data_IF_859791873847
#
_entry.id   IF_859791873847
#
_cell.length_a   1.000
_cell.length_b   1.000
_cell.length_c   1.000
_cell.angle_alpha   90.00
_cell.angle_beta   90.00
_cell.angle_gamma   90.00
#
_symmetry.space_group_name_H-M   'P 1'
#
loop_
_entity.id
_entity.type
_entity.pdbx_description
1 polymer ?
#
# COMPACT_ATOMS: atom_id res chain seq x y z
N UNK A 1 57.37 73.34 -8.66
CA UNK A 1 55.85 73.39 -8.23
C UNK A 1 55.09 71.84 -8.32
N UNK A 2 55.89 71.00 -7.83
CA UNK A 2 54.93 69.40 -8.54
C UNK A 2 55.12 68.49 -6.60
N UNK A 3 54.09 68.39 -5.97
CA UNK A 3 53.94 67.32 -5.12
C UNK A 3 52.58 67.34 -4.79
N UNK A 4 51.53 67.32 -5.18
CA UNK A 4 50.04 66.75 -4.11
C UNK A 4 48.71 66.33 -4.90
N UNK A 5 49.16 65.33 -6.19
CA UNK A 5 48.25 64.70 -7.23
C UNK A 5 48.23 63.06 -6.65
N UNK A 6 49.46 62.47 -6.01
CA UNK A 6 49.78 61.47 -5.95
C UNK A 6 48.96 60.75 -4.74
N UNK A 7 49.15 61.41 -3.78
CA UNK A 7 48.53 61.07 -2.31
C UNK A 7 47.16 61.36 -2.33
N UNK A 8 46.21 62.10 -2.95
CA UNK A 8 44.88 62.45 -3.14
C UNK A 8 44.54 61.00 -4.24
N UNK A 9 45.01 60.34 -5.03
CA UNK A 9 44.60 59.60 -6.38
C UNK A 9 44.80 58.42 -5.08
N UNK A 10 45.92 58.17 -4.60
CA UNK A 10 46.39 56.88 -3.92
C UNK A 10 45.09 56.71 -2.63
N UNK A 11 44.71 57.95 -2.34
CA UNK A 11 43.09 57.31 -0.67
C UNK A 11 42.25 57.59 -1.35
N UNK A 12 41.33 57.84 -2.39
CA UNK A 12 40.20 57.77 -3.23
C UNK A 12 40.15 56.04 -4.03
N UNK A 13 41.24 55.71 -4.21
CA UNK A 13 41.42 54.14 -4.61
C UNK A 13 41.53 53.24 -3.67
N UNK A 14 41.76 53.37 -2.37
CA UNK A 14 41.83 52.87 -1.41
C UNK A 14 40.49 52.85 -0.64
N UNK A 15 39.91 53.70 -0.55
CA UNK A 15 38.41 54.42 -0.56
C UNK A 15 37.26 53.47 -0.94
N UNK A 16 37.57 53.50 -2.63
CA UNK A 16 36.63 52.73 -3.04
C UNK A 16 36.89 51.20 -2.81
N UNK A 17 38.25 50.80 -3.08
CA UNK A 17 38.22 49.47 -2.23
C UNK A 17 37.46 48.46 -1.38
N UNK A 18 37.71 49.70 -0.31
CA UNK A 18 36.82 49.79 1.13
C UNK A 18 35.10 49.47 1.05
N UNK A 19 34.59 50.58 0.19
CA UNK A 19 33.67 50.68 0.34
C UNK A 19 33.48 49.00 -0.54
N UNK A 20 33.64 48.95 -1.97
CA UNK A 20 33.65 47.35 -2.17
C UNK A 20 33.48 46.52 -1.50
N UNK A 21 34.46 46.35 -0.73
CA UNK A 21 34.93 45.08 0.07
C UNK A 21 33.33 45.21 0.71
N UNK A 22 33.01 46.15 1.72
CA UNK A 22 31.73 46.50 2.10
C UNK A 22 30.41 45.99 1.85
N UNK A 23 30.28 46.62 0.11
CA UNK A 23 29.41 46.05 -0.59
C UNK A 23 28.87 44.77 -0.95
N UNK A 24 30.51 43.99 -1.05
CA UNK A 24 30.37 42.54 -1.07
C UNK A 24 30.42 41.33 -0.12
N UNK A 25 30.54 42.08 1.10
CA UNK A 25 29.85 41.80 2.53
C UNK A 25 28.49 41.74 2.81
N UNK A 26 27.83 42.49 2.20
CA UNK A 26 26.26 43.10 2.70
C UNK A 26 25.59 42.40 2.01
N UNK A 27 26.35 41.99 0.60
CA UNK A 27 25.73 41.04 -0.35
C UNK A 27 25.36 39.54 -0.03
N UNK A 28 27.13 38.74 0.46
CA UNK A 28 27.14 37.76 1.51
C UNK A 28 26.12 37.73 2.25
N UNK A 29 26.19 38.38 3.47
CA UNK A 29 24.95 38.57 4.49
C UNK A 29 23.80 38.28 3.74
N UNK A 30 23.35 39.21 3.51
CA UNK A 30 22.14 39.25 2.47
C UNK A 30 21.75 37.96 1.79
N UNK A 31 22.57 36.84 1.03
CA UNK A 31 22.32 35.57 0.46
C UNK A 31 22.83 34.92 1.46
N UNK A 32 23.19 34.89 2.58
CA UNK A 32 23.37 33.94 3.90
C UNK A 32 21.87 33.76 4.50
N UNK A 33 21.04 34.84 4.91
CA UNK A 33 19.67 34.74 4.78
C UNK A 33 18.53 34.09 4.55
N UNK A 34 18.84 33.97 3.18
CA UNK A 34 17.91 33.60 1.89
C UNK A 34 18.15 31.75 2.32
N UNK A 35 18.65 31.07 3.01
CA UNK A 35 19.16 29.91 3.15
C UNK A 35 18.23 29.10 4.46
N UNK A 36 17.41 29.57 4.73
CA UNK A 36 16.39 28.76 5.63
C UNK A 36 14.76 28.93 5.48
N UNK A 37 14.47 27.98 4.71
CA UNK A 37 13.14 27.94 4.58
C UNK A 37 12.92 26.51 4.90
N UNK A 38 13.14 26.56 6.48
CA UNK A 38 12.96 25.58 7.44
C UNK A 38 11.80 25.98 8.33
N UNK A 39 10.84 27.20 8.69
CA UNK A 39 9.90 27.65 9.08
C UNK A 39 8.61 27.08 8.85
N UNK A 40 8.66 26.12 7.98
CA UNK A 40 6.88 25.61 7.40
C UNK A 40 7.27 23.96 7.83
N UNK A 41 7.88 23.55 8.34
CA UNK A 41 8.22 22.75 9.49
C UNK A 41 7.90 22.33 10.38
N UNK A 42 7.86 22.90 11.03
CA UNK A 42 7.80 23.24 12.93
C UNK A 42 6.49 23.60 13.40
N UNK A 43 5.11 23.67 12.62
CA UNK A 43 3.91 23.18 13.16
C UNK A 43 3.77 21.78 12.49
N UNK A 44 4.15 21.09 13.33
CA UNK A 44 3.22 19.55 12.85
C UNK A 44 1.96 19.51 13.30
N UNK A 45 1.08 19.40 13.02
CA UNK A 45 -0.66 19.57 13.22
C UNK A 45 -0.85 19.45 14.43
N UNK A 46 -1.39 20.31 15.22
CA UNK A 46 -1.68 20.45 16.84
C UNK A 46 -2.37 18.88 17.58
N UNK A 47 -2.85 18.06 16.27
CA UNK A 47 -3.62 16.89 16.45
C UNK A 47 -3.30 15.74 15.63
N UNK A 48 -2.61 14.70 16.04
CA UNK A 48 -2.67 13.52 15.43
C UNK A 48 -3.55 12.14 15.93
N UNK A 49 -3.66 11.56 14.20
CA UNK A 49 -5.52 10.64 14.50
C UNK A 49 -4.98 9.62 13.64
N UNK A 50 -5.39 8.60 14.11
CA UNK A 50 -4.70 6.88 13.69
C UNK A 50 -6.44 6.93 12.66
N UNK A 51 -6.63 5.81 11.96
CA UNK A 51 -7.63 5.51 11.27
C UNK A 51 -7.15 3.96 10.13
N UNK A 52 -8.41 3.94 9.91
CA UNK A 52 -8.36 2.80 8.52
C UNK A 52 -8.76 3.43 7.38
N UNK A 53 -8.01 3.49 5.76
CA UNK A 53 -8.29 4.07 5.11
C UNK A 53 -9.45 3.82 3.98
N UNK A 54 -10.01 2.56 4.50
CA UNK A 54 -11.12 2.06 3.45
C UNK A 54 -12.25 1.74 4.73
N UNK A 55 -12.81 2.08 4.50
CA UNK A 55 -14.61 1.42 5.57
C UNK A 55 -14.58 -0.06 4.96
N UNK A 56 -14.76 -0.73 3.32
CA UNK A 56 -14.51 -1.88 2.94
C UNK A 56 -14.20 -2.10 2.20
N UNK A 57 -13.59 -3.48 2.11
CA UNK A 57 -12.56 -3.64 0.55
C UNK A 57 -12.78 -5.61 0.64
N UNK A 58 -12.13 -5.95 -1.05
CA UNK A 58 -12.50 -6.86 -1.16
C UNK A 58 -10.59 -7.45 -1.01
N UNK A 59 -10.28 -8.47 -0.35
CA UNK A 59 -9.24 -9.51 -0.59
C UNK A 59 -8.97 -10.60 -0.96
N UNK A 60 -7.64 -10.64 -1.68
CA UNK A 60 -7.45 -12.27 -2.25
C UNK A 60 -6.35 -12.57 -1.65
N UNK A 61 -6.58 -14.07 -0.89
CA UNK A 61 -5.54 -14.83 -0.60
C UNK A 61 -4.36 -15.52 -1.82
N UNK A 62 -3.30 -15.50 -1.86
CA UNK A 62 -2.77 -16.45 -3.10
C UNK A 62 -2.38 -17.55 -2.35
N UNK A 63 -2.40 -18.53 -2.96
CA UNK A 63 -2.10 -19.61 -2.36
C UNK A 63 -0.77 -19.98 -2.87
N UNK A 64 0.37 -20.74 -2.37
CA UNK A 64 1.26 -21.15 -2.56
C UNK A 64 2.52 -19.72 -1.92
N UNK A 65 1.90 -18.48 -1.43
CA UNK A 65 2.38 -17.36 -0.71
C UNK A 65 1.93 -17.28 0.61
N UNK A 66 1.98 -18.21 1.04
CA UNK A 66 1.86 -17.80 2.68
C UNK A 66 0.01 -17.47 3.33
N UNK A 67 -1.02 -16.90 2.36
CA UNK A 67 -2.04 -16.86 2.37
C UNK A 67 -2.55 -15.72 3.17
N UNK A 68 -1.38 -14.77 3.61
CA UNK A 68 -1.63 -13.61 4.52
C UNK A 68 -1.82 -12.50 4.01
N UNK A 69 -2.52 -11.40 4.92
CA UNK A 69 -2.79 -9.85 4.51
C UNK A 69 -2.92 -9.34 5.59
N UNK A 70 -2.08 -8.45 4.70
CA UNK A 70 -1.74 -7.16 5.84
C UNK A 70 -3.27 -5.99 5.99
N UNK A 71 -3.74 -6.02 7.49
CA UNK A 71 -4.72 -4.83 7.37
C UNK A 71 -3.78 -4.01 8.53
N UNK A 72 -3.84 -3.08 7.73
CA UNK A 72 -3.10 -1.78 7.94
C UNK A 72 -3.89 -0.36 8.48
N UNK A 73 -3.77 0.30 9.71
CA UNK A 73 -3.94 1.25 10.21
C UNK A 73 -2.95 2.26 9.88
N UNK A 74 -3.13 3.64 9.49
CA UNK A 74 -2.68 4.76 9.20
C UNK A 74 -2.45 5.76 10.21
N UNK A 75 -1.04 6.44 10.31
CA UNK A 75 -0.89 7.34 11.36
C UNK A 75 -1.25 8.70 10.48
N UNK A 76 -1.70 9.66 10.68
CA UNK A 76 -2.12 11.43 10.73
C UNK A 76 -1.87 12.35 11.37
N UNK A 77 -1.69 13.55 10.82
CA UNK A 77 -1.27 15.28 11.60
C UNK A 77 0.07 14.70 12.23
N UNK A 78 0.91 14.20 11.40
CA UNK A 78 2.53 14.71 11.69
C UNK A 78 3.28 14.03 10.81
N UNK A 79 4.15 15.44 10.49
CA UNK A 79 5.33 14.77 9.24
C UNK A 79 5.86 13.78 9.49
N UNK A 80 6.40 13.27 10.43
CA UNK A 80 7.28 12.41 10.87
C UNK A 80 7.27 11.55 12.27
N UNK A 81 7.21 10.36 12.22
CA UNK A 81 7.01 9.35 13.40
C UNK A 81 8.04 9.22 14.38
N UNK A 82 7.94 9.75 15.69
CA UNK A 82 9.29 9.86 15.96
C UNK A 82 9.61 8.33 17.29
N UNK A 83 8.58 7.66 17.31
CA UNK A 83 8.10 6.69 18.02
C UNK A 83 7.23 5.81 18.13
N UNK A 84 7.06 4.33 18.98
CA UNK A 84 5.93 3.44 18.46
C UNK A 84 4.41 4.03 18.90
N UNK A 85 3.90 3.87 18.06
CA UNK A 85 1.93 4.21 18.02
C UNK A 85 1.19 3.16 19.10
N UNK A 86 0.76 2.60 18.72
CA UNK A 86 0.34 1.48 19.70
C UNK A 86 -1.34 1.81 19.65
N UNK A 87 -2.12 0.75 18.15
CA UNK A 87 -4.00 1.13 18.42
C UNK A 87 -3.99 -0.46 18.28
N UNK A 88 -4.78 -0.32 19.53
CA UNK A 88 -5.86 -1.37 20.12
C UNK A 88 -7.10 -2.07 19.16
N UNK A 89 -7.29 -2.86 18.92
CA UNK A 89 -8.76 -2.74 18.08
C UNK A 89 -9.01 -4.84 18.40
N UNK A 90 -10.74 -4.49 17.68
CA UNK A 90 -11.29 -5.51 18.23
C UNK A 90 -11.74 -6.30 17.05
N UNK A 91 -12.35 -7.27 16.45
CA UNK A 91 -12.87 -7.73 15.64
C UNK A 91 -14.94 -7.50 16.34
N UNK A 92 -15.45 -7.19 15.13
CA UNK A 92 -16.95 -6.83 15.33
C UNK A 92 -17.51 -7.64 14.13
N UNK A 93 -18.59 -8.52 14.78
CA UNK A 93 -19.37 -9.45 13.34
C UNK A 93 -20.74 -9.01 13.11
N UNK A 94 -20.90 -7.25 14.06
CA UNK A 94 -22.03 -6.47 13.42
C UNK A 94 -21.89 -5.52 12.59
N UNK A 95 -20.57 -5.45 12.92
CA UNK A 95 -20.27 -4.70 11.14
C UNK A 95 -20.08 -5.63 9.90
N UNK A 96 -20.10 -6.75 10.20
CA UNK A 96 -19.92 -7.77 8.90
C UNK A 96 -21.25 -8.08 7.67
N UNK A 97 -22.34 -8.24 9.50
CA UNK A 97 -23.38 -8.61 8.99
C UNK A 97 -24.17 -7.31 7.98
N UNK A 98 -23.88 -5.97 9.09
CA UNK A 98 -24.82 -4.91 8.31
C UNK A 98 -24.27 -4.75 7.02
N UNK A 99 -22.71 -4.89 6.70
CA UNK A 99 -22.13 -4.74 4.84
C UNK A 99 -22.66 -5.95 4.40
N UNK A 100 -23.39 -7.02 4.84
CA UNK A 100 -24.24 -8.26 4.23
C UNK A 100 -23.47 -8.98 4.06
N UNK A 101 -22.47 -9.20 4.18
CA UNK A 101 -21.26 -10.11 4.19
C UNK A 101 -21.75 -11.61 5.70
N UNK A 102 -21.12 -12.80 5.68
CA UNK A 102 -20.59 -13.43 6.59
C UNK A 102 -19.17 -13.36 7.26
N UNK A 103 -19.58 -13.92 8.88
CA UNK A 103 -18.46 -13.94 9.47
C UNK A 103 -17.46 -14.74 9.41
N UNK A 104 -15.76 -14.30 9.08
CA UNK A 104 -14.94 -15.35 8.61
C UNK A 104 -15.03 -16.37 10.41
N UNK A 105 -14.89 -17.93 10.10
CA UNK A 105 -14.86 -18.24 10.87
C UNK A 105 -13.81 -18.40 11.81
N UNK A 106 -13.43 -18.56 13.17
CA UNK A 106 -12.57 -18.14 13.65
C UNK A 106 -11.41 -19.35 13.78
N UNK A 107 -11.76 -20.12 13.21
CA UNK A 107 -10.88 -21.48 12.63
C UNK A 107 -10.47 -21.59 11.75
N UNK A 108 -10.75 -20.52 10.66
CA UNK A 108 -10.45 -20.48 9.20
C UNK A 108 -9.07 -19.25 9.05
N UNK A 109 -8.88 -18.43 10.14
CA UNK A 109 -7.50 -17.47 10.04
C UNK A 109 -7.07 -17.59 11.67
N UNK A 110 -5.99 -16.76 11.69
CA UNK A 110 -5.40 -16.05 13.12
C UNK A 110 -4.74 -14.85 12.54
N UNK A 111 -4.66 -14.41 13.61
CA UNK A 111 -4.17 -12.49 13.66
C UNK A 111 -2.55 -13.04 13.94
N UNK A 112 -1.86 -12.14 13.13
CA UNK A 112 -0.27 -12.31 13.67
C UNK A 112 0.20 -11.00 13.51
N UNK A 113 1.51 -10.96 13.79
CA UNK A 113 2.10 -9.65 14.05
C UNK A 113 3.05 -9.60 12.54
N UNK A 114 4.15 -8.75 12.38
CA UNK A 114 5.36 -8.71 10.93
C UNK A 114 5.83 -9.46 10.94
N UNK A 115 6.32 -10.25 12.60
CA UNK A 115 7.03 -11.51 12.74
C UNK A 115 6.18 -12.61 12.77
N UNK A 116 5.32 -12.82 12.72
CA UNK A 116 4.11 -13.98 12.45
C UNK A 116 3.58 -14.86 13.89
N UNK A 117 4.07 -14.07 14.90
CA UNK A 117 3.54 -14.18 16.63
C UNK A 117 2.03 -13.50 16.82
N UNK A 118 1.76 -14.84 17.60
CA UNK A 118 0.23 -14.20 17.30
C UNK A 118 -0.09 -13.22 17.62
N UNK A 119 -0.93 -12.37 17.08
CA UNK A 119 -1.52 -11.07 17.28
C UNK A 119 -2.12 -10.45 18.83
N UNK A 120 -1.65 -9.75 19.92
CA UNK A 120 -2.19 -9.26 20.97
C UNK A 120 -3.38 -8.23 21.18
N UNK A 121 -4.56 -8.45 19.62
CA UNK A 121 -5.23 -7.32 19.19
C UNK A 121 -4.50 -5.83 19.37
N UNK A 122 -3.48 -5.95 19.28
CA UNK A 122 -2.81 -4.48 18.99
C UNK A 122 -2.13 -4.10 17.63
N UNK A 123 -2.29 -3.40 17.32
CA UNK A 123 -1.32 -3.09 16.10
C UNK A 123 -0.53 -2.00 16.51
N UNK A 124 0.88 -2.13 16.07
CA UNK A 124 2.14 -0.92 16.30
C UNK A 124 2.71 -0.33 15.34
N UNK A 125 2.58 1.24 15.36
CA UNK A 125 2.72 1.82 14.07
C UNK A 125 4.14 2.08 14.43
N UNK A 126 5.46 1.65 13.70
CA UNK A 126 7.06 1.59 14.50
C UNK A 126 7.42 3.43 14.24
N UNK A 127 7.88 3.65 14.85
CA UNK A 127 9.06 4.69 14.75
C UNK A 127 9.45 4.36 13.30
N UNK A 128 9.49 5.84 12.67
CA UNK A 128 9.73 6.33 11.03
C UNK A 128 8.69 5.62 10.69
N UNK A 129 7.28 4.92 10.78
CA UNK A 129 6.58 4.86 9.73
C UNK A 129 5.54 5.48 10.50
N UNK A 130 4.46 5.46 9.09
CA UNK A 130 3.00 6.30 8.94
C UNK A 130 2.03 4.87 9.49
N UNK A 131 2.61 3.71 8.99
CA UNK A 131 1.59 3.07 8.78
C UNK A 131 1.96 1.49 9.67
N UNK A 132 0.94 1.04 10.24
CA UNK A 132 1.19 -0.52 11.24
C UNK A 132 0.62 -1.67 10.77
N UNK A 133 0.91 -2.08 10.43
CA UNK A 133 -0.39 -3.75 10.37
C UNK A 133 -0.28 -5.06 11.39
N UNK A 134 -1.11 -5.37 11.37
CA UNK A 134 -1.81 -6.92 11.62
C UNK A 134 -2.16 -7.71 10.72
N UNK A 135 -1.77 -8.48 10.26
CA UNK A 135 -1.55 -9.82 9.29
C UNK A 135 -2.70 -10.64 9.51
N UNK A 136 -3.98 -10.91 8.38
CA UNK A 136 -4.64 -12.19 8.64
C UNK A 136 -4.24 -13.11 8.03
N UNK A 137 -4.21 -14.40 8.37
CA UNK A 137 -3.67 -15.50 8.24
C UNK A 137 -4.45 -16.58 8.09
N UNK A 138 -5.13 -16.70 6.54
CA UNK A 138 -5.57 -17.86 6.26
C UNK A 138 -5.59 -19.38 6.96
N UNK A 139 -6.39 -20.07 7.80
CA UNK A 139 -5.48 -21.67 7.98
C UNK A 139 -6.24 -22.33 6.37
N UNK A 140 -5.26 -22.70 5.60
CA UNK A 140 -4.73 -23.74 4.47
C UNK A 140 -5.75 -24.86 4.12
N UNK A 141 -6.32 -25.19 5.50
CA UNK A 141 -7.42 -26.39 5.54
C UNK A 141 -8.84 -26.50 5.19
N UNK A 142 -8.92 -25.41 6.72
CA UNK A 142 -10.07 -25.32 6.76
C UNK A 142 -11.25 -24.14 5.91
N UNK A 143 -10.25 -23.15 5.40
CA UNK A 143 -10.32 -21.82 4.56
C UNK A 143 -10.97 -22.40 3.46
N UNK A 144 -9.57 -23.36 2.85
CA UNK A 144 -9.78 -23.63 1.19
C UNK A 144 -10.71 -24.96 0.62
N UNK A 145 -10.98 -25.38 2.15
CA UNK A 145 -12.23 -26.55 2.30
C UNK A 145 -13.70 -26.16 1.58
N UNK A 146 -13.54 -24.90 2.12
CA UNK A 146 -15.17 -24.76 2.29
C UNK A 146 -15.57 -23.79 1.00
N UNK A 147 -16.10 -24.30 0.10
CA UNK A 147 -16.66 -23.77 -1.46
C UNK A 147 -17.04 -22.55 -1.59
N UNK A 148 -17.66 -21.86 -0.46
CA UNK A 148 -18.54 -20.36 -0.22
C UNK A 148 -17.50 -19.45 -0.01
N UNK A 149 -15.53 -20.25 0.28
CA UNK A 149 -15.08 -18.89 0.14
C UNK A 149 -14.05 -18.79 -1.00
N UNK A 150 -14.50 -19.16 -1.98
CA UNK A 150 -14.39 -18.76 -3.41
C UNK A 150 -14.89 -17.24 -3.87
N UNK A 151 -16.10 -16.81 -3.18
CA UNK A 151 -16.41 -15.62 -3.72
C UNK A 151 -16.43 -14.72 -2.14
N UNK A 152 -16.10 -13.34 -2.40
CA UNK A 152 -16.34 -12.69 -1.08
C UNK A 152 -17.00 -12.71 -0.08
N UNK A 153 -17.61 -13.75 0.26
CA UNK A 153 -18.57 -14.23 1.48
C UNK A 153 -18.10 -13.87 2.61
N UNK A 154 -17.19 -14.43 2.86
CA UNK A 154 -16.61 -14.44 4.65
C UNK A 154 -15.80 -12.84 4.52
N UNK A 155 -15.68 -12.40 5.42
CA UNK A 155 -15.34 -10.92 6.29
C UNK A 155 -15.15 -11.21 7.51
N UNK A 156 -14.10 -10.00 7.81
CA UNK A 156 -13.41 -9.51 9.31
C UNK A 156 -13.96 -8.39 9.13
N UNK A 157 -14.78 -7.39 10.37
CA UNK A 157 -15.01 -6.33 10.73
C UNK A 157 -13.77 -5.83 11.85
N UNK A 158 -13.07 -4.98 11.53
CA UNK A 158 -12.42 -3.97 12.52
C UNK A 158 -12.34 -2.90 13.16
N UNK A 159 -12.63 -2.75 14.20
CA UNK A 159 -13.16 -1.40 14.72
C UNK A 159 -11.86 -1.41 15.75
N UNK A 160 -11.29 0.12 15.95
CA UNK A 160 -9.75 1.22 16.70
C UNK A 160 -10.80 1.17 18.20
N UNK A 161 -10.50 0.86 18.96
CA UNK A 161 -10.64 0.87 20.17
C UNK A 161 -10.37 2.04 20.77
N UNK A 162 -9.16 1.78 21.10
CA UNK A 162 -8.06 2.66 21.79
C UNK A 162 -6.57 2.99 20.80
N UNK A 163 -5.72 4.17 21.10
CA UNK A 163 -4.95 4.53 20.82
C UNK A 163 -3.90 4.91 22.24
N UNK A 164 -2.69 4.82 21.93
CA UNK A 164 -1.32 5.15 23.35
C UNK A 164 -0.38 5.76 22.19
N UNK A 165 -0.29 7.27 22.27
CA UNK A 165 1.04 7.73 21.40
C UNK A 165 0.42 8.81 20.23
N UNK A 166 -1.17 8.28 20.18
CA UNK A 166 -1.55 9.56 19.35
C UNK A 166 -3.43 9.96 19.81
N UNK A 167 -3.43 11.35 19.46
CA UNK A 167 -4.69 12.06 20.39
C UNK A 167 -5.77 11.67 19.79
N UNK A 168 -6.04 10.71 18.98
CA UNK A 168 -7.58 10.60 18.67
C UNK A 168 -7.67 9.23 17.42
N UNK A 169 -8.80 8.51 17.51
CA UNK A 169 -8.56 7.74 16.64
C UNK A 169 -9.77 8.47 15.66
N UNK A 170 -9.90 8.51 14.04
CA UNK A 170 -10.66 9.39 13.31
C UNK A 170 -12.29 8.42 13.46
N UNK A 171 -13.46 9.13 13.66
CA UNK A 171 -14.70 8.55 14.02
C UNK A 171 -15.23 7.87 12.68
N UNK A 172 -15.23 8.62 11.62
CA UNK A 172 -15.61 8.58 9.81
C UNK A 172 -15.55 7.50 10.18
N UNK A 173 -13.55 6.93 10.20
CA UNK A 173 -12.94 5.91 9.90
C UNK A 173 -12.13 4.72 10.63
N UNK A 174 -13.05 4.75 11.88
CA UNK A 174 -12.55 4.19 13.22
C UNK A 174 -12.81 2.28 12.72
N UNK A 175 -13.51 2.31 11.75
CA UNK A 175 -13.63 0.96 11.43
C UNK A 175 -13.87 0.26 9.54
N UNK A 176 -13.40 -0.97 9.32
CA UNK A 176 -12.87 -1.62 7.82
C UNK A 176 -13.84 -3.00 8.57
N UNK A 177 -14.75 -2.98 6.98
CA UNK A 177 -14.62 -4.81 6.94
C UNK A 177 -14.14 -5.00 5.61
N UNK A 178 -13.60 -6.10 6.01
CA UNK A 178 -12.35 -6.64 4.88
C UNK A 178 -13.06 -8.06 4.49
N UNK A 179 -13.14 -8.54 3.50
CA UNK A 179 -13.58 -9.74 2.55
C UNK A 179 -12.61 -10.14 1.97
N UNK A 180 -12.89 -11.70 2.08
CA UNK A 180 -11.83 -12.58 1.57
C UNK A 180 -12.58 -13.46 0.43
N UNK A 181 -11.55 -13.44 -0.44
CA UNK A 181 -11.32 -14.83 -1.54
C UNK A 181 -10.01 -15.46 -1.62
N UNK A 182 -9.46 -16.25 -2.62
CA UNK A 182 -8.18 -17.03 -2.82
C UNK A 182 -8.29 -17.29 -4.27
N UNK A 183 -6.97 -17.38 -4.68
CA UNK A 183 -6.82 -17.56 -5.88
C UNK A 183 -5.76 -18.09 -5.96
N UNK A 184 -5.08 -19.41 -7.17
CA UNK A 184 -4.19 -20.27 -7.13
C UNK A 184 -3.24 -19.72 -8.01
N UNK A 185 -1.83 -20.08 -8.19
CA UNK A 185 -0.73 -19.12 -8.67
C UNK A 185 -0.85 -19.30 -10.56
N UNK A 186 -2.12 -20.62 -10.95
CA UNK A 186 -2.24 -20.52 -12.15
C UNK A 186 -4.05 -19.69 -12.69
N UNK A 187 -4.28 -18.61 -11.72
CA UNK A 187 -5.43 -18.45 -12.06
C UNK A 187 -4.97 -17.03 -12.82
N UNK A 188 -5.37 -17.01 -14.34
CA UNK A 188 -5.35 -15.59 -14.85
C UNK A 188 -5.54 -15.78 -16.22
N UNK A 189 -5.00 -14.65 -17.26
CA UNK A 189 -5.24 -15.18 -18.71
C UNK A 189 -3.50 -15.49 -19.06
N UNK A 190 -4.02 -15.94 -20.18
CA UNK A 190 -2.47 -16.83 -20.65
C UNK A 190 -2.84 -16.74 -22.27
N UNK A 191 -1.29 -16.44 -22.87
CA UNK A 191 -1.32 -16.99 -24.38
C UNK A 191 -1.00 -18.27 -24.55
N UNK A 192 -1.91 -18.81 -25.27
CA UNK A 192 -1.48 -20.06 -26.06
C UNK A 192 -0.77 -19.83 -27.22
N UNK A 193 0.27 -20.99 -27.32
CA UNK A 193 0.89 -21.33 -28.38
C UNK A 193 0.96 -22.45 -29.02
N UNK A 194 1.01 -23.45 -29.81
CA UNK A 194 1.17 -24.70 -30.31
C UNK A 194 0.54 -25.52 -31.77
N UNK A 195 0.07 -26.42 -31.40
CA UNK A 195 -0.39 -27.19 -32.68
C UNK A 195 -1.38 -28.81 -32.28
N UNK A 196 -2.31 -28.96 -32.66
CA UNK A 196 -2.55 -29.99 -32.44
C UNK A 196 -3.58 -30.69 -33.66
N UNK A 197 -3.38 -32.12 -33.57
CA UNK A 197 -4.14 -32.48 -34.57
C UNK A 197 -5.56 -33.37 -34.42
N UNK A 198 -6.62 -33.00 -35.17
CA UNK A 198 -7.94 -33.27 -35.16
C UNK A 198 -7.89 -34.82 -35.87
N UNK A 199 -8.19 -36.25 -35.94
CA UNK A 199 -8.75 -37.29 -36.28
C UNK A 199 -9.58 -37.24 -36.31
N UNK A 200 -10.85 -36.97 -37.44
CA UNK A 200 -12.34 -37.38 -38.14
C UNK A 200 -12.11 -38.42 -39.08
N UNK A 201 -11.24 -39.03 -38.83
CA UNK A 201 -10.99 -40.02 -40.01
C UNK A 201 -9.60 -39.86 -41.38
N UNK A 202 -9.59 -38.31 -41.14
CA UNK A 202 -8.25 -37.56 -41.75
C UNK A 202 -8.05 -36.63 -40.39
N UNK A 203 -6.97 -36.82 -40.81
CA UNK A 203 -5.67 -36.12 -39.69
C UNK A 203 -5.52 -34.35 -40.14
N UNK A 204 -5.99 -33.54 -39.43
CA UNK A 204 -5.46 -32.07 -39.95
C UNK A 204 -4.63 -31.81 -38.70
N UNK A 205 -3.40 -31.46 -39.25
CA UNK A 205 -2.81 -30.19 -38.38
C UNK A 205 -3.24 -28.63 -37.94
N UNK A 206 -3.59 -28.47 -36.76
CA UNK A 206 -3.91 -27.05 -36.58
C UNK A 206 -2.90 -26.59 -35.56
N UNK A 207 -2.27 -25.27 -36.11
CA UNK A 207 -1.70 -24.46 -35.16
C UNK A 207 -2.31 -23.23 -34.95
N UNK A 208 -2.19 -22.98 -33.23
CA UNK A 208 -2.32 -21.79 -32.62
C UNK A 208 -1.49 -20.83 -33.26
N UNK A 209 -1.51 -19.52 -33.62
CA UNK A 209 -0.44 -18.54 -34.40
C UNK A 209 0.12 -17.70 -32.73
N UNK A 210 -0.32 -17.53 -31.30
CA UNK A 210 0.26 -17.06 -30.69
C UNK A 210 0.11 -15.55 -30.20
N UNK A 211 -0.83 -15.06 -30.83
CA UNK A 211 -1.75 -13.58 -30.34
C UNK A 211 -2.09 -13.66 -28.83
N UNK A 212 -2.08 -12.22 -28.64
CA UNK A 212 -3.01 -11.79 -27.46
C UNK A 212 -4.29 -11.91 -27.83
N UNK A 213 -4.65 -12.30 -29.15
CA UNK A 213 -6.03 -12.39 -29.55
C UNK A 213 -6.77 -13.84 -29.16
N UNK A 214 -5.30 -15.18 -28.88
CA UNK A 214 -5.93 -16.42 -28.49
C UNK A 214 -5.44 -17.22 -26.89
N UNK A 215 -6.46 -15.39 -26.11
CA UNK A 215 -6.13 -15.98 -24.46
C UNK A 215 -6.78 -16.74 -24.22
N UNK A 216 -6.62 -17.47 -23.15
CA UNK A 216 -6.78 -18.58 -22.73
C UNK A 216 -7.42 -17.56 -20.91
N UNK A 217 -8.17 -17.69 -20.25
CA UNK A 217 -8.84 -17.75 -18.98
C UNK A 217 -8.93 -18.83 -17.91
N UNK A 218 -7.94 -18.86 -17.33
CA UNK A 218 -7.47 -19.96 -15.87
C UNK A 218 -8.64 -18.87 -14.79
N UNK A 219 -10.13 -19.48 -15.12
CA UNK A 219 -10.66 -19.23 -13.25
C UNK A 219 -10.70 -20.31 -12.52
N UNK A 220 -10.46 -19.87 -11.11
CA UNK A 220 -10.85 -20.68 -10.03
C UNK A 220 -11.92 -21.49 -9.92
N UNK A 221 -12.36 -22.91 -9.60
CA UNK A 221 -13.50 -23.63 -9.47
C UNK A 221 -13.58 -24.43 -8.03
N UNK A 222 -12.13 -24.54 -7.94
CA UNK A 222 -11.63 -25.21 -6.64
C UNK A 222 -9.92 -25.39 -6.15
N UNK A 223 -9.85 -25.23 -4.98
CA UNK A 223 -7.97 -25.21 -4.86
C UNK A 223 -7.27 -25.83 -5.83
N UNK A 224 -7.59 -26.90 -6.08
CA UNK A 224 -7.04 -28.16 -6.97
C UNK A 224 -7.57 -27.49 -8.48
N UNK A 225 -8.65 -27.07 -9.06
CA UNK A 225 -9.51 -27.30 -9.81
C UNK A 225 -9.85 -26.12 -10.63
N UNK A 226 -9.67 -25.82 -12.18
CA UNK A 226 -9.80 -24.88 -12.35
C UNK A 226 -11.00 -24.98 -13.90
N UNK A 227 -11.43 -23.50 -13.77
CA UNK A 227 -12.66 -23.46 -15.10
C UNK A 227 -11.29 -22.91 -16.29
N UNK A 228 -12.05 -23.67 -17.49
CA UNK A 228 -11.39 -23.01 -18.52
C UNK A 228 -12.22 -22.23 -19.21
N UNK A 229 -11.88 -20.81 -19.85
CA UNK A 229 -12.73 -20.10 -20.57
C UNK A 229 -12.04 -19.64 -21.53
N UNK A 230 -12.57 -20.15 -23.02
CA UNK A 230 -12.07 -19.89 -24.12
C UNK A 230 -12.56 -18.70 -24.53
N UNK A 231 -12.11 -17.46 -24.99
CA UNK A 231 -12.48 -16.38 -25.58
C UNK A 231 -12.36 -16.43 -27.22
N UNK A 232 -13.10 -16.74 -27.70
CA UNK A 232 -13.12 -17.08 -29.36
C UNK A 232 -13.67 -15.45 -29.75
N UNK A 233 -12.79 -14.95 -29.51
CA UNK A 233 -13.07 -13.34 -30.04
C UNK A 233 -12.99 -12.95 -31.63
N UNK A 234 -12.87 -13.79 -32.34
CA UNK A 234 -12.62 -13.77 -33.81
C UNK A 234 -13.41 -15.31 -34.51
N UNK A 235 -15.14 -15.18 -34.61
CA UNK A 235 -15.25 -15.04 -36.16
C UNK A 235 -15.20 -16.76 -36.66
N UNK A 236 -14.57 -17.98 -36.13
CA UNK A 236 -13.91 -18.86 -36.68
C UNK A 236 -13.74 -19.96 -35.19
N UNK A 237 -14.99 -19.90 -34.64
CA UNK A 237 -15.80 -21.18 -33.62
C UNK A 237 -16.69 -21.84 -34.54
N UNK A 238 -16.32 -22.81 -35.54
CA UNK A 238 -17.04 -23.13 -36.87
C UNK A 238 -16.18 -24.53 -36.82
#
# INVERSE_FOLDING_TARGET
>A
MVKNNKIKIMKKNKLKSITQSFALLLVIVLGAASCSYDDFVENEFEFTSVYLPKAEIDRTFIMGEGMQIGVGVVLGGRLSNKENVEVTFSLDDALVTDAGNTVLPSNYYSLVDSEGNPADNKIIIPAGKTQGFVYVKADSINFLADPVSLGNNYALGFRLENVVKADSILEDLKSSVISFSYINQLYGNYIQTGQFEKTNGTTETVVYPGGITDDLELTMVAPKHFGLQWYCRLKRCR
#
